data_IF_915952906780
#
_entry.id   IF_915952906780
#
_cell.length_a   1.000
_cell.length_b   1.000
_cell.length_c   1.000
_cell.angle_alpha   90.00
_cell.angle_beta   90.00
_cell.angle_gamma   90.00
#
_symmetry.space_group_name_H-M   'P 1'
#
loop_
_entity.id
_entity.type
_entity.pdbx_description
1 polymer ?
#
# COMPACT_ATOMS: atom_id res chain seq x y z
N UNK A 1 -25.82 17.72 -14.77
CA UNK A 1 -26.39 16.49 -13.81
C UNK A 1 -25.71 15.73 -13.60
N UNK A 2 -24.77 15.24 -12.56
CA UNK A 2 -24.02 14.20 -12.82
C UNK A 2 -24.57 12.82 -12.12
N UNK A 3 -24.04 12.28 -13.38
CA UNK A 3 -25.01 10.54 -13.64
C UNK A 3 -24.80 9.68 -12.30
N UNK A 4 -25.68 9.35 -11.43
CA UNK A 4 -25.74 8.73 -10.30
C UNK A 4 -24.63 7.80 -10.06
N UNK A 5 -23.30 7.84 -9.62
CA UNK A 5 -22.52 6.59 -9.60
C UNK A 5 -22.92 5.16 -9.74
N UNK A 6 -22.28 4.38 -10.48
CA UNK A 6 -23.02 2.60 -9.97
C UNK A 6 -22.69 2.52 -8.80
N UNK A 7 -23.06 1.41 -8.36
CA UNK A 7 -22.78 0.67 -6.87
C UNK A 7 -21.32 0.05 -7.10
N UNK A 8 -20.90 -0.05 -8.08
CA UNK A 8 -19.69 -0.94 -8.27
C UNK A 8 -18.24 0.64 -7.80
N UNK A 9 -19.23 1.65 -8.85
CA UNK A 9 -18.21 3.00 -8.24
C UNK A 9 -17.85 3.21 -6.98
N UNK A 10 -19.06 3.05 -6.60
CA UNK A 10 -19.68 3.37 -4.43
C UNK A 10 -18.55 2.39 -4.07
N UNK A 11 -18.37 1.44 -4.13
CA UNK A 11 -17.65 0.46 -3.66
C UNK A 11 -16.13 0.57 -3.79
N UNK A 12 -15.67 0.80 -5.13
CA UNK A 12 -14.46 1.24 -5.27
C UNK A 12 -14.45 2.38 -4.47
N UNK A 13 -15.18 3.73 -4.22
CA UNK A 13 -14.91 4.95 -3.32
C UNK A 13 -14.99 4.45 -2.16
N UNK A 14 -15.37 3.34 -1.10
CA UNK A 14 -14.84 2.87 0.27
C UNK A 14 -13.53 2.63 0.20
N UNK A 15 -13.61 1.10 -0.65
CA UNK A 15 -12.08 1.03 -0.65
C UNK A 15 -11.28 1.73 -0.56
N UNK A 16 -11.20 3.01 -1.64
CA UNK A 16 -10.30 3.67 -1.76
C UNK A 16 -9.79 4.68 -0.50
N UNK A 17 -11.03 5.09 -0.01
CA UNK A 17 -11.11 5.73 1.02
C UNK A 17 -10.47 5.07 2.46
N UNK A 18 -10.86 3.51 2.47
CA UNK A 18 -9.67 2.81 3.61
C UNK A 18 -8.40 2.88 3.15
N UNK A 19 -8.70 2.48 2.00
CA UNK A 19 -6.88 2.88 1.35
C UNK A 19 -6.00 3.85 1.45
N UNK A 20 -6.43 5.10 1.47
CA UNK A 20 -6.01 6.47 2.02
C UNK A 20 -5.83 6.15 3.53
N UNK A 21 -6.93 6.20 3.97
CA UNK A 21 -6.49 6.21 5.37
C UNK A 21 -5.52 5.29 5.95
N UNK A 22 -4.80 4.16 5.58
CA UNK A 22 -4.06 3.03 5.93
C UNK A 22 -2.89 3.28 5.23
N UNK A 23 -2.95 4.45 3.98
CA UNK A 23 -1.69 4.54 3.36
C UNK A 23 -1.15 5.66 3.87
N UNK A 24 -2.14 6.92 4.80
CA UNK A 24 -1.57 8.03 5.19
C UNK A 24 -0.90 7.38 6.46
N UNK A 25 -2.14 6.60 7.45
CA UNK A 25 -1.49 6.38 8.86
C UNK A 25 -0.22 5.44 8.60
N UNK A 26 -0.48 4.54 7.63
CA UNK A 26 0.91 3.80 7.86
C UNK A 26 2.43 4.53 7.59
N UNK A 27 2.38 5.14 6.39
CA UNK A 27 3.20 6.23 6.31
C UNK A 27 3.55 6.70 7.32
N UNK A 28 2.64 7.86 8.47
CA UNK A 28 3.02 8.19 9.29
C UNK A 28 3.64 7.55 10.25
N UNK A 29 3.09 6.64 11.04
CA UNK A 29 3.76 5.52 11.56
C UNK A 29 5.03 5.26 11.16
N UNK A 30 5.19 5.14 10.14
CA UNK A 30 6.55 4.31 9.72
C UNK A 30 7.37 6.03 10.26
N UNK A 31 6.81 6.86 9.17
CA UNK A 31 8.23 7.81 9.61
C UNK A 31 7.85 8.79 10.81
N UNK A 32 7.19 8.97 12.05
CA UNK A 32 7.71 9.01 13.38
C UNK A 32 8.32 8.23 14.14
N UNK A 33 8.07 7.00 13.65
CA UNK A 33 8.40 5.80 14.63
C UNK A 33 9.01 4.56 13.95
N UNK A 34 10.16 5.18 13.27
CA UNK A 34 10.39 3.61 12.51
C UNK A 34 11.04 2.79 13.34
N UNK A 35 12.02 2.98 14.67
CA UNK A 35 13.02 2.18 14.98
C UNK A 35 12.07 1.33 16.09
N UNK A 36 11.11 2.19 16.86
CA UNK A 36 10.06 0.79 17.64
C UNK A 36 9.32 -0.13 16.73
N UNK A 37 9.13 0.36 15.63
CA UNK A 37 7.99 -0.32 14.91
C UNK A 37 9.31 -1.54 14.00
N UNK A 38 10.56 -1.48 13.84
CA UNK A 38 11.52 -2.52 13.28
C UNK A 38 11.64 -3.56 14.78
N UNK A 39 11.94 -2.95 15.56
CA UNK A 39 11.89 -3.47 17.62
C UNK A 39 10.73 -4.47 17.29
N UNK A 40 9.84 -4.23 17.04
CA UNK A 40 8.43 -5.03 17.72
C UNK A 40 8.74 -5.95 16.29
N UNK A 41 8.91 -6.12 15.14
CA UNK A 41 9.06 -6.98 13.93
C UNK A 41 10.16 -7.72 14.11
N UNK A 42 11.15 -7.27 14.78
CA UNK A 42 12.66 -8.03 15.06
C UNK A 42 12.06 -8.87 16.31
N UNK A 43 11.27 -8.76 17.21
CA UNK A 43 10.77 -9.11 17.96
C UNK A 43 9.85 -10.17 17.98
N UNK A 44 9.05 -10.06 17.17
CA UNK A 44 7.99 -10.93 16.37
C UNK A 44 8.86 -12.09 15.71
N UNK A 45 9.93 -11.70 15.04
CA UNK A 45 10.41 -12.38 13.89
C UNK A 45 11.13 -13.65 14.57
N UNK A 46 11.93 -13.26 15.79
CA UNK A 46 12.45 -14.16 16.88
C UNK A 46 11.71 -14.96 17.10
N UNK A 47 10.55 -15.29 17.33
CA UNK A 47 9.68 -16.10 17.84
C UNK A 47 9.27 -17.26 16.56
N UNK A 48 8.86 -16.65 15.18
CA UNK A 48 9.56 -16.98 14.18
C UNK A 48 10.65 -17.92 13.31
N UNK A 49 11.95 -17.84 14.23
CA UNK A 49 13.17 -18.32 14.25
C UNK A 49 13.83 -17.40 12.96
N UNK A 50 12.99 -16.26 12.33
CA UNK A 50 13.65 -15.26 11.24
C UNK A 50 14.69 -14.46 11.46
N UNK A 51 15.59 -14.15 10.82
CA UNK A 51 16.31 -12.61 10.60
C UNK A 51 16.35 -11.46 11.25
N UNK A 52 16.74 -10.87 12.01
CA UNK A 52 16.15 -9.32 12.12
C UNK A 52 16.78 -8.14 11.28
N UNK A 53 15.78 -7.10 11.06
CA UNK A 53 16.44 -6.31 10.27
C UNK A 53 17.66 -5.54 10.62
N UNK A 54 18.54 -5.71 10.06
CA UNK A 54 19.74 -5.10 11.21
C UNK A 54 19.61 -3.69 11.24
N UNK A 55 19.65 -2.88 12.57
CA UNK A 55 19.74 -1.94 12.80
C UNK A 55 21.04 -1.37 12.40
N UNK A 56 21.27 -0.85 11.62
CA UNK A 56 22.55 -0.02 11.46
C UNK A 56 23.06 1.29 10.30
N UNK A 57 22.52 1.91 10.30
CA UNK A 57 22.95 3.44 9.72
C UNK A 57 21.46 4.27 9.41
N UNK A 58 22.09 4.87 10.67
CA UNK A 58 20.54 6.21 10.82
C UNK A 58 20.99 7.30 9.95
N UNK A 59 21.45 7.92 8.69
CA UNK A 59 21.40 8.31 7.97
C UNK A 59 20.89 7.68 6.75
N UNK A 60 21.52 6.65 6.52
CA UNK A 60 20.84 6.19 5.64
C UNK A 60 19.09 5.47 5.10
N UNK A 61 19.05 4.88 6.79
CA UNK A 61 17.68 4.59 7.17
C UNK A 61 16.74 6.10 6.91
N UNK A 62 17.25 7.11 7.36
CA UNK A 62 15.84 8.46 7.51
C UNK A 62 15.97 9.07 5.30
N UNK A 63 16.56 8.48 5.44
CA UNK A 63 16.65 9.40 3.92
C UNK A 63 15.51 8.10 3.13
N UNK A 64 15.85 6.97 3.39
CA UNK A 64 14.47 5.48 2.76
C UNK A 64 13.31 5.40 3.60
N UNK A 65 13.15 6.16 4.65
CA UNK A 65 11.96 6.27 5.56
C UNK A 65 11.15 7.77 5.00
N UNK A 66 11.89 9.21 4.57
CA UNK A 66 11.64 10.14 4.22
C UNK A 66 11.12 9.98 2.47
N UNK A 67 11.80 8.72 1.98
CA UNK A 67 11.16 8.57 0.60
C UNK A 67 10.05 7.79 0.46
N UNK A 68 10.25 6.40 1.32
CA UNK A 68 8.74 5.91 1.41
C UNK A 68 7.75 6.66 2.05
N UNK A 69 7.75 7.56 2.80
CA UNK A 69 6.78 8.51 2.97
C UNK A 69 6.11 9.08 1.98
N UNK A 70 7.16 9.76 1.41
CA UNK A 70 6.91 10.40 -0.09
C UNK A 70 6.02 9.65 -0.95
N UNK A 71 6.26 8.35 -1.33
CA UNK A 71 5.64 7.07 -2.02
C UNK A 71 3.95 7.23 -1.45
N UNK A 72 4.12 7.02 0.13
CA UNK A 72 3.05 6.62 0.73
C UNK A 72 2.17 7.61 0.70
N UNK A 73 2.54 9.20 0.36
CA UNK A 73 2.00 10.06 0.62
C UNK A 73 1.15 10.51 -0.76
N UNK A 74 1.85 9.81 -1.82
CA UNK A 74 1.38 9.96 -3.59
C UNK A 74 0.03 8.93 -3.68
N UNK A 75 0.24 7.55 -3.34
CA UNK A 75 -0.36 7.30 -3.65
C UNK A 75 -2.21 7.13 -2.42
N UNK A 76 -2.06 7.88 -1.58
CA UNK A 76 -2.34 8.54 -0.47
C UNK A 76 -3.41 8.96 -0.91
N UNK A 77 -3.12 10.52 -2.02
CA UNK A 77 -3.48 12.00 -2.87
C UNK A 77 -4.38 10.66 -4.25
N UNK A 78 -3.36 10.07 -4.75
CA UNK A 78 -3.87 9.08 -5.80
C UNK A 78 -5.56 8.47 -5.00
N UNK A 79 -5.56 7.84 -4.30
CA UNK A 79 -6.69 7.29 -3.04
C UNK A 79 -8.08 8.25 -3.02
N UNK A 80 -7.32 9.29 -2.27
CA UNK A 80 -8.29 10.90 -2.23
C UNK A 80 -9.04 11.22 -3.48
N UNK A 81 -8.15 11.28 -4.97
CA UNK A 81 -8.60 11.71 -6.08
C UNK A 81 -9.89 10.88 -6.15
N UNK A 82 -9.37 9.33 -6.58
CA UNK A 82 -10.33 8.27 -6.83
C UNK A 82 -11.80 8.59 -5.42
N UNK A 83 -11.24 8.63 -4.39
CA UNK A 83 -13.05 8.83 -3.24
C UNK A 83 -13.40 9.92 -3.74
N UNK A 84 -13.10 11.22 -3.94
CA UNK A 84 -13.81 12.50 -4.29
C UNK A 84 -14.62 12.66 -6.39
N UNK A 85 -14.18 11.33 -7.06
CA UNK A 85 -15.40 11.30 -8.11
C UNK A 85 -14.37 9.54 -8.68
N UNK A 86 -15.38 8.87 -8.32
CA UNK A 86 -14.91 7.09 -7.90
C UNK A 86 -14.95 7.01 -9.78
N UNK A 87 -16.34 7.66 -10.60
CA UNK A 87 -16.68 7.79 -11.99
C UNK A 87 -15.62 8.05 -13.13
N UNK A 88 -15.49 9.12 -12.77
CA UNK A 88 -14.57 10.18 -13.52
C UNK A 88 -13.02 9.25 -13.59
N UNK A 89 -12.40 9.21 -12.10
CA UNK A 89 -11.20 8.82 -11.43
C UNK A 89 -10.58 7.87 -10.92
N UNK A 90 -11.45 6.74 -11.86
CA UNK A 90 -10.84 5.36 -11.71
C UNK A 90 -9.49 4.67 -11.69
N UNK A 91 -8.94 5.56 -12.84
CA UNK A 91 -7.51 5.51 -13.37
C UNK A 91 -6.58 6.05 -12.50
N UNK A 92 -6.56 6.52 -11.35
CA UNK A 92 -5.95 7.26 -10.44
C UNK A 92 -5.19 5.66 -9.72
N UNK A 93 -6.24 4.43 -9.30
CA UNK A 93 -5.90 3.10 -9.44
C UNK A 93 -4.90 2.57 -9.67
N UNK A 94 -4.73 2.54 -10.94
CA UNK A 94 -3.46 2.10 -11.68
C UNK A 94 -2.20 2.94 -11.10
N UNK A 95 -1.49 3.94 -10.29
CA UNK A 95 -0.65 4.28 -9.92
C UNK A 95 -0.37 3.55 -8.28
N UNK A 96 -1.62 3.25 -7.56
CA UNK A 96 -1.92 2.27 -6.71
C UNK A 96 -1.13 0.81 -6.77
N UNK A 97 -1.91 0.02 -7.68
CA UNK A 97 -1.77 -0.85 -7.91
C UNK A 97 -0.22 -1.01 -8.12
N UNK A 98 0.51 -0.01 -9.48
CA UNK A 98 1.65 -0.55 -9.89
C UNK A 98 2.86 -0.49 -8.19
N UNK A 99 2.49 0.86 -7.50
CA UNK A 99 3.21 0.71 -6.37
C UNK A 99 2.84 -0.13 -5.38
N UNK A 100 2.05 -1.07 -5.14
CA UNK A 100 1.73 -2.37 -4.33
C UNK A 100 2.45 -3.86 -4.99
N UNK A 101 2.25 -3.71 -6.34
CA UNK A 101 2.81 -4.48 -7.18
C UNK A 101 4.80 -4.82 -6.82
N UNK A 102 5.15 -3.43 -6.85
CA UNK A 102 6.52 -3.43 -6.80
C UNK A 102 7.14 -3.35 -5.39
N UNK A 103 6.08 -3.18 -4.30
CA UNK A 103 6.33 -3.00 -2.99
C UNK A 103 6.21 -4.92 -2.77
N UNK A 104 5.55 -5.42 -3.06
CA UNK A 104 4.99 -6.68 -2.99
C UNK A 104 5.98 -7.64 -3.53
N UNK A 105 6.72 -7.36 -4.68
CA UNK A 105 7.28 -8.32 -5.43
C UNK A 105 8.95 -7.87 -4.85
N UNK A 106 9.26 -6.67 -4.50
CA UNK A 106 10.38 -6.36 -3.95
C UNK A 106 10.45 -6.52 -2.63
N UNK A 107 9.90 -6.79 -1.93
CA UNK A 107 9.53 -8.00 -0.40
C UNK A 107 9.61 -9.21 -0.77
N UNK A 108 8.87 -9.56 -1.67
CA UNK A 108 9.44 -11.53 -1.88
C UNK A 108 11.25 -11.55 -2.44
N UNK A 109 11.54 -10.39 -3.08
CA UNK A 109 12.76 -10.74 -3.57
C UNK A 109 14.08 -10.50 -2.41
N UNK A 110 13.81 -9.48 -1.42
CA UNK A 110 14.26 -9.02 -0.04
C UNK A 110 14.32 -10.52 0.88
N UNK A 111 12.99 -10.78 1.20
CA UNK A 111 13.07 -11.77 1.74
C UNK A 111 13.82 -13.50 1.53
N UNK A 112 13.99 -13.80 0.04
CA UNK A 112 14.31 -14.41 -0.58
C UNK A 112 15.76 -14.94 -0.92
N UNK A 113 16.62 -13.47 -1.13
CA UNK A 113 17.67 -13.43 -1.83
C UNK A 113 18.38 -12.55 -1.09
N UNK A 114 17.80 -11.54 -0.01
CA UNK A 114 18.89 -10.85 0.99
C UNK A 114 18.65 -10.99 2.07
N UNK A 115 17.81 -10.76 2.87
CA UNK A 115 17.45 -11.20 4.12
C UNK A 115 16.48 -12.45 4.43
N UNK A 116 16.21 -12.71 4.82
CA UNK A 116 14.81 -13.99 6.12
C UNK A 116 14.61 -13.15 6.76
N UNK A 117 14.04 -11.23 6.62
CA UNK A 117 13.89 -10.88 7.76
C UNK A 117 12.05 -10.95 7.50
N UNK A 118 11.63 -10.81 8.85
CA UNK A 118 10.01 -11.07 9.20
C UNK A 118 9.81 -9.74 8.84
N UNK A 119 10.16 -8.62 8.91
CA UNK A 119 9.93 -7.46 8.25
C UNK A 119 9.47 -7.26 6.31
N UNK A 120 10.50 -8.14 5.91
CA UNK A 120 9.83 -8.27 4.42
C UNK A 120 8.92 -9.46 4.40
N UNK A 121 8.55 -10.32 4.90
CA UNK A 121 7.69 -11.18 5.25
C UNK A 121 5.92 -10.44 5.01
N UNK A 122 6.55 -9.68 6.51
CA UNK A 122 5.33 -8.50 6.40
C UNK A 122 4.72 -7.86 5.80
N UNK A 123 5.38 -7.07 4.50
CA UNK A 123 5.45 -6.44 3.62
C UNK A 123 4.76 -7.20 2.70
N UNK A 124 4.99 -8.40 2.38
CA UNK A 124 4.78 -9.38 1.35
C UNK A 124 3.24 -9.66 1.60
N UNK A 125 3.20 -10.10 2.88
CA UNK A 125 1.87 -10.67 3.41
C UNK A 125 1.05 -9.32 3.32
N UNK A 126 1.02 -8.31 3.68
CA UNK A 126 0.37 -6.92 3.94
C UNK A 126 0.13 -6.55 2.63
N UNK A 127 1.00 -6.16 1.56
CA UNK A 127 0.39 -5.27 0.15
C UNK A 127 0.00 -6.60 -0.94
N UNK A 128 0.07 -7.87 -0.53
CA UNK A 128 -0.77 -8.28 -1.32
C UNK A 128 -2.59 -8.66 -1.93
N UNK A 129 -2.69 -8.37 -0.58
CA UNK A 129 -4.10 -8.51 -0.57
C UNK A 129 -4.65 -6.57 -0.59
N UNK A 130 -3.84 -6.04 -0.39
CA UNK A 130 -3.98 -4.49 -0.56
C UNK A 130 -3.94 -4.66 -2.16
N UNK A 131 -3.04 -5.04 -2.80
CA UNK A 131 -2.62 -5.23 -4.04
C UNK A 131 -4.31 -6.11 -4.86
N UNK A 132 -4.59 -7.26 -4.35
CA UNK A 132 -6.01 -8.01 -5.01
C UNK A 132 -6.93 -7.27 -5.00
N UNK A 133 -7.12 -6.66 -3.46
CA UNK A 133 -8.52 -6.15 -3.99
C UNK A 133 -8.80 -5.13 -4.48
N UNK A 134 -7.60 -3.99 -4.79
CA UNK A 134 -7.72 -3.08 -5.27
C UNK A 134 -7.70 -3.35 -7.12
N UNK A 135 -7.22 -4.05 -7.16
CA UNK A 135 -7.13 -4.68 -8.80
C UNK A 135 -8.62 -5.19 -8.89
N UNK A 136 -8.94 -5.57 -7.77
CA UNK A 136 -10.54 -6.53 -8.10
C UNK A 136 -11.72 -5.52 -8.40
N UNK A 137 -11.71 -4.47 -6.82
CA UNK A 137 -12.87 -2.96 -7.19
C UNK A 137 -12.40 -2.17 -8.28
N UNK A 138 -11.32 -2.17 -8.78
CA UNK A 138 -10.96 -0.71 -10.36
C UNK A 138 -11.47 -1.97 -11.51
N UNK A 139 -11.08 -3.49 -11.76
CA UNK A 139 -11.99 -3.86 -12.40
C UNK A 139 -13.65 -4.09 -12.98
N UNK A 140 -13.85 -4.08 -11.30
CA UNK A 140 -15.14 -4.31 -11.30
C UNK A 140 -16.32 -3.23 -11.80
N UNK A 141 -15.15 -1.55 -10.90
CA UNK A 141 -15.95 -0.37 -11.40
C UNK A 141 -15.39 0.13 -12.96
N UNK A 142 -14.63 -0.41 -13.23
CA UNK A 142 -14.29 0.04 -15.28
C UNK A 142 -15.53 -1.06 -16.15
N UNK A 143 -15.61 -2.60 -15.12
CA UNK A 143 -16.88 -3.14 -16.57
C UNK A 143 -18.07 -2.17 -16.26
N UNK A 144 -18.35 -2.11 -15.13
CA UNK A 144 -19.34 -1.55 -15.28
C UNK A 144 -20.10 -0.45 -16.22
N UNK A 145 -18.45 0.65 -16.30
CA UNK A 145 -18.96 1.66 -16.73
C UNK A 145 -19.05 1.39 -18.60
N UNK A 146 -18.37 0.41 -18.78
CA UNK A 146 -18.40 0.01 -20.20
C UNK A 146 -19.37 -0.42 -20.67
N UNK A 147 -20.44 -1.16 -20.04
CA UNK A 147 -21.45 -1.78 -20.15
C UNK A 147 -23.01 -0.52 -19.52
N UNK A 148 -22.35 0.61 -19.16
CA UNK A 148 -23.64 1.99 -19.28
C UNK A 148 -23.65 2.93 -20.40
N UNK A 149 -22.40 2.68 -21.46
CA UNK A 149 -22.04 3.71 -22.93
C UNK A 149 -22.52 2.92 -24.03
#
# INVERSE_FOLDING_TARGET
MGATATKEEKQLGYWMAMSAFLYFSGGLVFLLFPRPLLLVLDSLGKIVHLAPVLPGAMLAERFWNLLAFSMAMTITTASVVVVRNPAANKDFCIPVIFSKVASWLSALVYFLVVSRAFAHLVIFLVDFPLFALTVFFYRRARTAADSSG
#
